data_IF_981083749582
#
_entry.id   IF_981083749582
#
_cell.length_a   1.000
_cell.length_b   1.000
_cell.length_c   1.000
_cell.angle_alpha   90.00
_cell.angle_beta   90.00
_cell.angle_gamma   90.00
#
_symmetry.space_group_name_H-M   'P 1'
#
loop_
_entity.id
_entity.type
_entity.pdbx_description
1 polymer ?
#
# COMPACT_ATOMS: atom_id res chain seq x y z
N UNK A 1 69.98 1.06 -55.58
CA UNK A 1 69.70 1.83 -54.91
C UNK A 1 68.51 2.13 -55.23
N UNK A 2 67.04 2.11 -53.62
CA UNK A 2 66.05 2.41 -53.91
C UNK A 2 64.10 1.58 -54.67
N UNK A 3 63.82 1.23 -53.82
CA UNK A 3 63.08 0.83 -52.49
C UNK A 3 61.55 0.48 -52.94
N UNK A 4 61.57 -0.58 -51.85
CA UNK A 4 60.14 -1.26 -51.77
C UNK A 4 59.43 -0.89 -51.25
N UNK A 5 58.36 -0.93 -52.06
CA UNK A 5 57.00 -0.27 -51.61
C UNK A 5 56.04 -0.60 -50.55
N UNK A 6 56.07 -0.58 -49.24
CA UNK A 6 55.24 -1.29 -48.36
C UNK A 6 53.78 -0.48 -48.15
N UNK A 7 52.94 -1.15 -48.80
CA UNK A 7 51.46 -0.38 -48.52
C UNK A 7 51.04 -0.66 -47.00
N UNK A 8 51.51 -0.16 -45.97
CA UNK A 8 50.65 -0.06 -44.35
C UNK A 8 49.16 0.34 -44.79
N UNK A 9 48.38 -0.09 -44.58
CA UNK A 9 47.28 0.22 -44.52
C UNK A 9 46.74 0.57 -43.27
N UNK A 10 47.01 1.69 -42.54
CA UNK A 10 46.46 2.11 -41.20
C UNK A 10 44.71 1.76 -41.01
N UNK A 11 44.30 0.75 -40.86
CA UNK A 11 42.99 0.92 -39.91
C UNK A 11 43.24 1.67 -39.25
N UNK A 12 42.96 2.66 -38.70
CA UNK A 12 42.31 3.65 -37.23
C UNK A 12 40.66 2.88 -36.82
N UNK A 13 40.75 1.73 -36.29
CA UNK A 13 39.76 1.57 -35.54
C UNK A 13 39.37 3.09 -34.60
N UNK A 14 38.51 3.31 -34.79
CA UNK A 14 37.85 4.77 -34.20
C UNK A 14 36.69 3.73 -33.33
N UNK A 15 36.86 3.30 -31.89
CA UNK A 15 36.51 2.51 -31.11
C UNK A 15 35.74 3.92 -30.86
N UNK A 16 34.17 3.36 -31.41
CA UNK A 16 33.03 4.30 -30.83
C UNK A 16 32.92 4.09 -29.76
N UNK A 17 33.10 4.74 -28.70
CA UNK A 17 33.12 5.38 -27.55
C UNK A 17 31.40 5.18 -27.28
N UNK A 18 30.51 3.96 -27.65
CA UNK A 18 29.69 3.75 -26.90
C UNK A 18 29.37 3.95 -25.17
N UNK A 19 29.47 5.09 -25.23
CA UNK A 19 29.34 5.62 -23.67
C UNK A 19 27.96 4.79 -22.77
N UNK A 20 27.68 3.92 -23.05
CA UNK A 20 26.41 3.65 -21.71
C UNK A 20 26.24 4.58 -20.93
N UNK A 21 25.05 5.49 -21.10
CA UNK A 21 24.96 5.93 -19.81
C UNK A 21 24.11 4.97 -18.92
N UNK A 22 25.01 4.80 -17.89
CA UNK A 22 24.19 3.98 -16.91
C UNK A 22 24.10 5.05 -16.07
N UNK A 23 22.23 5.64 -16.16
CA UNK A 23 21.64 6.67 -15.96
C UNK A 23 21.74 6.04 -14.30
N UNK A 24 21.93 7.37 -13.50
CA UNK A 24 22.31 6.78 -11.75
C UNK A 24 20.80 7.27 -11.70
N UNK A 25 20.21 5.70 -10.93
CA UNK A 25 19.01 5.50 -10.49
C UNK A 25 18.24 3.92 -10.89
N UNK A 26 18.42 3.34 -12.29
CA UNK A 26 18.66 1.94 -12.29
C UNK A 26 18.92 1.44 -10.88
N UNK A 27 19.64 1.58 -10.05
CA UNK A 27 20.03 0.40 -9.17
C UNK A 27 18.53 0.38 -7.93
N UNK A 28 17.79 1.73 -7.91
CA UNK A 28 16.25 1.08 -7.28
C UNK A 28 14.92 0.31 -8.19
N UNK A 29 15.49 0.30 -9.53
CA UNK A 29 14.53 -0.54 -9.93
C UNK A 29 14.11 -1.78 -9.79
N UNK A 30 13.33 -2.66 -9.75
CA UNK A 30 12.85 -3.20 -9.10
C UNK A 30 13.34 -3.64 -7.15
N UNK A 31 13.26 -2.32 -6.50
CA UNK A 31 13.25 -2.62 -5.24
C UNK A 31 12.31 -2.57 -4.93
N UNK A 32 11.87 -2.82 -3.84
CA UNK A 32 10.51 -1.90 -3.04
C UNK A 32 10.51 -0.24 -2.62
N UNK A 33 9.28 -0.10 -3.07
CA UNK A 33 9.44 1.53 -2.98
C UNK A 33 9.58 1.96 -1.47
N UNK A 34 11.00 3.17 -1.27
CA UNK A 34 10.90 3.10 0.30
C UNK A 34 9.42 3.53 1.06
N UNK A 35 9.65 3.34 1.86
CA UNK A 35 8.20 3.55 3.17
C UNK A 35 8.45 4.96 3.31
N UNK A 36 6.98 6.05 3.82
CA UNK A 36 7.33 7.46 3.82
C UNK A 36 6.72 8.09 4.72
N UNK A 37 6.10 7.06 5.87
CA UNK A 37 5.75 7.07 7.12
C UNK A 37 4.65 8.22 7.11
N UNK A 38 4.43 8.38 8.71
CA UNK A 38 3.69 9.64 8.64
C UNK A 38 4.28 10.98 8.56
N UNK A 39 3.78 11.50 7.05
CA UNK A 39 3.39 12.56 7.20
C UNK A 39 2.36 13.47 6.64
N UNK A 40 2.42 15.05 6.41
CA UNK A 40 1.36 15.66 6.51
C UNK A 40 0.67 15.58 4.88
N UNK A 41 -0.45 16.17 4.77
CA UNK A 41 -0.91 16.01 3.24
C UNK A 41 -1.59 16.99 3.16
N UNK A 42 -1.96 17.70 2.18
CA UNK A 42 -2.60 18.31 1.41
C UNK A 42 -3.71 17.81 0.18
N UNK A 43 -4.93 18.21 -0.46
CA UNK A 43 -5.56 17.41 -1.46
C UNK A 43 -6.07 15.97 -0.75
N UNK A 44 -5.69 15.80 0.24
CA UNK A 44 -6.50 14.25 0.63
C UNK A 44 -6.01 13.90 1.95
N UNK A 45 -6.91 13.07 2.50
CA UNK A 45 -6.45 12.38 4.09
C UNK A 45 -4.94 11.78 3.88
N UNK A 46 -4.24 11.80 5.04
CA UNK A 46 -2.89 10.65 5.03
C UNK A 46 -2.90 9.58 4.13
N UNK A 47 -2.10 9.71 3.17
CA UNK A 47 -1.90 8.06 2.31
C UNK A 47 -0.76 7.76 2.93
N UNK A 48 -0.97 6.31 3.55
CA UNK A 48 0.16 5.00 3.70
C UNK A 48 0.41 4.53 2.39
N UNK A 49 1.82 4.22 2.32
CA UNK A 49 1.96 3.16 0.98
C UNK A 49 1.71 1.65 1.36
N UNK A 50 1.68 1.70 2.59
CA UNK A 50 0.97 0.51 3.07
C UNK A 50 -0.53 -0.08 2.57
N UNK A 51 -1.69 1.47 2.41
CA UNK A 51 -2.56 0.65 2.40
C UNK A 51 -2.82 1.36 0.76
N UNK A 52 -1.83 1.53 -0.14
CA UNK A 52 -1.61 1.45 -1.23
C UNK A 52 -1.44 0.41 -2.22
N UNK A 53 -1.71 -1.13 -1.49
CA UNK A 53 -1.27 -1.94 -2.30
C UNK A 53 -2.68 -2.06 -3.61
N UNK A 54 -1.84 -2.93 -4.23
CA UNK A 54 -2.32 -2.96 -5.71
C UNK A 54 -2.67 -1.96 -6.61
N UNK A 55 -2.36 -0.47 -6.08
CA UNK A 55 -2.67 0.50 -7.25
C UNK A 55 -0.76 0.66 -8.17
N UNK A 56 -1.15 1.75 -9.43
CA UNK A 56 0.25 1.99 -9.59
C UNK A 56 0.05 3.16 -8.97
N UNK A 57 1.74 3.63 -8.34
CA UNK A 57 1.63 5.07 -8.17
C UNK A 57 2.94 5.76 -8.38
N UNK A 58 2.14 6.83 -9.35
CA UNK A 58 3.59 7.75 -9.23
C UNK A 58 3.51 9.05 -8.86
N UNK A 59 4.86 9.01 -7.86
CA UNK A 59 5.31 9.70 -7.09
C UNK A 59 6.04 10.72 -7.78
N UNK A 60 5.45 12.62 -7.92
CA UNK A 60 6.26 13.28 -8.24
C UNK A 60 7.15 14.21 -6.82
N UNK A 61 8.39 14.08 -7.09
CA UNK A 61 8.88 15.38 -6.80
C UNK A 61 8.86 16.84 -7.08
N UNK A 62 8.42 17.85 -6.26
CA UNK A 62 8.57 18.88 -6.99
C UNK A 62 8.75 19.73 -5.54
N UNK A 63 9.08 21.21 -6.06
CA UNK A 63 9.52 22.34 -5.17
C UNK A 63 8.45 23.69 -5.71
N UNK A 64 8.31 24.39 -5.17
CA UNK A 64 7.63 25.86 -5.28
C UNK A 64 8.78 26.25 -6.16
N UNK A 65 9.86 26.56 -6.57
CA UNK A 65 10.90 27.80 -6.36
C UNK A 65 11.34 27.12 -7.94
N UNK A 66 10.80 26.67 -8.91
CA UNK A 66 11.54 25.81 -10.21
C UNK A 66 10.19 26.16 -11.29
N UNK A 67 10.35 27.04 -12.08
CA UNK A 67 9.60 26.94 -13.54
C UNK A 67 9.18 25.78 -13.96
N UNK A 68 10.57 24.82 -14.06
CA UNK A 68 10.29 23.42 -14.83
C UNK A 68 9.32 22.63 -14.13
N UNK A 69 9.17 23.20 -12.92
CA UNK A 69 8.54 21.73 -11.72
C UNK A 69 6.74 22.01 -12.26
N UNK A 70 6.32 23.24 -12.61
CA UNK A 70 5.18 23.85 -12.64
C UNK A 70 4.45 23.36 -14.33
N UNK A 71 5.46 23.06 -15.13
CA UNK A 71 4.97 22.73 -16.99
C UNK A 71 4.32 20.97 -16.91
N UNK A 72 4.62 20.51 -15.82
CA UNK A 72 4.71 19.07 -15.42
C UNK A 72 2.84 18.81 -14.83
N UNK A 73 2.60 19.81 -13.86
CA UNK A 73 1.28 19.94 -13.34
C UNK A 73 0.23 19.67 -13.98
N UNK A 74 -0.17 20.18 -15.01
CA UNK A 74 -1.28 19.93 -16.35
C UNK A 74 -0.86 18.36 -16.88
N UNK A 75 -0.22 18.12 -17.25
CA UNK A 75 0.44 16.65 -17.31
C UNK A 75 0.14 15.58 -16.38
N UNK A 76 0.71 15.97 -15.10
CA UNK A 76 0.43 14.77 -14.26
C UNK A 76 -1.15 15.00 -13.58
N UNK A 77 -2.00 16.44 -13.36
CA UNK A 77 -3.38 16.26 -13.56
C UNK A 77 -4.14 15.45 -14.62
N UNK A 78 -4.26 15.31 -15.69
CA UNK A 78 -4.60 14.72 -17.01
C UNK A 78 -4.53 13.64 -16.63
N UNK A 79 -2.72 12.43 -16.26
CA UNK A 79 -2.66 11.23 -16.56
C UNK A 79 -3.65 10.83 -15.04
N UNK A 80 -3.70 11.62 -13.98
CA UNK A 80 -4.43 11.33 -12.60
C UNK A 80 -5.75 11.13 -13.09
N UNK A 81 -6.58 12.31 -13.68
CA UNK A 81 -7.75 11.74 -14.33
C UNK A 81 -8.09 10.58 -15.20
N UNK A 82 -7.26 10.56 -15.89
CA UNK A 82 -7.49 9.42 -17.14
C UNK A 82 -7.24 8.04 -16.30
N UNK A 83 -6.48 8.09 -15.19
CA UNK A 83 -6.59 6.33 -14.69
C UNK A 83 -6.98 6.13 -13.37
N UNK A 84 -7.59 7.54 -12.82
CA UNK A 84 -7.55 7.17 -11.43
C UNK A 84 -8.67 6.03 -11.33
N UNK A 85 -9.79 5.77 -12.33
CA UNK A 85 -10.73 4.90 -12.04
C UNK A 85 -9.82 3.04 -12.25
N UNK A 86 -9.26 3.48 -12.55
CA UNK A 86 -7.89 2.13 -13.16
C UNK A 86 -6.79 1.38 -12.33
N UNK A 87 -7.32 1.90 -10.62
CA UNK A 87 -6.10 2.32 -10.02
C UNK A 87 -4.77 2.32 -9.48
N UNK A 88 -4.78 3.85 -10.39
CA UNK A 88 -3.93 4.27 -10.62
C UNK A 88 -3.78 5.87 -9.56
N UNK A 89 -2.84 6.16 -8.90
CA UNK A 89 -2.63 7.61 -8.03
C UNK A 89 -1.52 8.10 -8.22
N UNK A 90 -1.84 9.16 -8.79
CA UNK A 90 -0.79 10.75 -8.44
C UNK A 90 -0.40 11.04 -7.50
N UNK A 91 0.96 10.96 -6.80
CA UNK A 91 1.36 11.39 -5.41
C UNK A 91 2.27 12.47 -5.48
N UNK A 92 2.18 13.88 -5.33
CA UNK A 92 3.31 14.51 -5.09
C UNK A 92 3.98 14.72 -4.11
N UNK A 93 5.13 14.47 -4.22
CA UNK A 93 6.62 14.69 -2.72
C UNK A 93 6.64 16.06 -2.86
N UNK A 94 6.30 16.97 -1.80
CA UNK A 94 6.75 18.44 -1.98
C UNK A 94 8.12 18.55 -0.66
N UNK A 95 9.17 19.09 -1.45
CA UNK A 95 9.83 19.10 -0.60
C UNK A 95 10.23 20.83 -0.84
N UNK A 96 10.14 21.67 0.51
CA UNK A 96 10.53 22.96 0.39
C UNK A 96 12.38 23.30 0.42
N UNK A 97 12.65 24.01 -0.59
CA UNK A 97 14.14 24.82 -0.55
C UNK A 97 14.36 25.41 0.64
N UNK A 98 15.95 25.10 1.44
CA UNK A 98 16.19 25.24 3.01
C UNK A 98 15.30 27.09 3.07
N UNK A 99 15.53 28.05 2.39
CA UNK A 99 15.30 29.52 2.02
C UNK A 99 13.80 29.29 2.70
N UNK A 100 12.74 28.52 2.61
CA UNK A 100 11.26 28.73 2.09
C UNK A 100 10.69 28.05 3.04
N UNK A 101 11.27 27.59 4.69
CA UNK A 101 10.65 27.13 5.02
C UNK A 101 9.34 27.83 5.38
N UNK A 102 8.43 27.03 5.24
CA UNK A 102 6.45 27.76 5.05
C UNK A 102 6.35 26.56 6.29
N UNK A 103 4.82 27.52 6.85
CA UNK A 103 3.65 26.77 7.85
C UNK A 103 3.11 26.16 6.59
N UNK A 104 2.08 25.36 7.18
CA UNK A 104 1.17 24.07 6.62
C UNK A 104 0.28 25.01 5.66
N UNK A 105 0.40 25.64 6.30
CA UNK A 105 -0.84 27.31 5.65
C UNK A 105 -0.43 27.62 4.55
N UNK A 106 0.61 28.56 4.35
CA UNK A 106 1.42 28.73 3.65
C UNK A 106 1.64 28.01 2.12
N UNK A 107 1.92 26.76 2.87
CA UNK A 107 2.44 25.57 1.56
C UNK A 107 1.14 25.30 0.70
N UNK A 108 0.05 24.87 1.92
CA UNK A 108 -1.35 24.87 0.90
C UNK A 108 -1.92 25.97 0.31
N UNK A 109 -1.40 27.32 0.51
CA UNK A 109 -1.91 28.79 -0.23
C UNK A 109 -0.97 28.38 -1.39
N UNK A 110 -0.10 27.78 -1.62
CA UNK A 110 1.30 27.86 -2.87
C UNK A 110 0.83 26.61 -3.43
N UNK A 111 0.63 25.09 -3.20
CA UNK A 111 -0.34 24.05 -4.02
C UNK A 111 -1.23 24.63 -4.48
N UNK A 112 -2.31 25.21 -3.60
CA UNK A 112 -3.81 25.88 -4.50
C UNK A 112 -3.36 26.85 -5.55
N UNK A 113 -2.11 27.86 -5.38
CA UNK A 113 -2.12 29.01 -6.42
C UNK A 113 -1.13 28.54 -7.75
N UNK A 114 -0.84 26.96 -7.42
CA UNK A 114 0.01 26.18 -8.36
C UNK A 114 -1.13 25.26 -9.13
N UNK A 115 -2.02 25.24 -8.96
CA UNK A 115 -3.41 24.18 -9.38
C UNK A 115 -2.99 23.14 -9.26
N UNK A 116 -2.02 22.33 -8.39
CA UNK A 116 -1.75 20.93 -7.87
C UNK A 116 -2.88 20.39 -7.16
N UNK A 117 -3.79 19.50 -7.62
CA UNK A 117 -5.10 18.92 -7.04
C UNK A 117 -5.32 17.77 -7.11
N UNK A 118 -3.63 16.65 -6.93
CA UNK A 118 -3.45 15.25 -6.75
C UNK A 118 -3.30 15.68 -5.30
N UNK A 119 -3.34 14.41 -4.58
CA UNK A 119 -2.57 14.12 -3.09
C UNK A 119 -1.09 14.83 -3.20
N UNK A 120 -0.82 15.49 -1.97
CA UNK A 120 0.27 16.35 -1.83
C UNK A 120 1.10 15.90 -0.09
N UNK A 121 2.07 15.38 0.09
CA UNK A 121 2.82 14.72 1.04
C UNK A 121 3.62 15.99 1.22
N UNK A 122 3.86 16.29 2.75
CA UNK A 122 5.22 17.46 2.93
C UNK A 122 6.54 16.94 3.71
N UNK A 123 7.38 16.73 2.88
CA UNK A 123 8.69 16.21 3.49
C UNK A 123 9.83 17.59 3.58
N UNK A 124 9.02 18.26 4.43
CA UNK A 124 10.32 19.51 4.99
C UNK A 124 11.59 18.76 5.16
N UNK A 125 12.01 18.06 6.07
CA UNK A 125 13.15 17.42 6.68
C UNK A 125 13.85 16.94 5.21
N UNK A 126 13.40 16.70 4.01
CA UNK A 126 13.82 15.73 2.72
C UNK A 126 14.45 14.41 3.01
N UNK A 127 13.78 13.77 4.25
CA UNK A 127 14.14 12.02 4.70
C UNK A 127 13.53 11.38 3.37
N UNK A 128 12.44 11.92 2.85
CA UNK A 128 12.03 10.47 1.94
C UNK A 128 12.68 10.91 0.99
N UNK A 129 12.98 12.33 0.41
CA UNK A 129 13.98 12.71 -0.45
C UNK A 129 15.05 12.26 -0.66
N UNK A 130 15.58 11.94 0.28
CA UNK A 130 16.90 11.41 0.48
C UNK A 130 16.81 9.29 0.71
N UNK A 131 15.58 8.69 0.81
CA UNK A 131 15.30 7.82 0.99
C UNK A 131 15.11 7.03 -0.66
N UNK A 132 15.10 7.59 -1.74
CA UNK A 132 14.29 7.67 -2.91
C UNK A 132 15.74 8.35 -4.23
N UNK A 133 16.37 9.25 -3.26
CA UNK A 133 17.52 9.68 -4.12
C UNK A 133 19.36 8.80 -3.12
N UNK A 134 19.77 8.00 -3.27
CA UNK A 134 21.05 8.21 -2.80
C UNK A 134 22.22 8.80 -2.56
N UNK A 135 22.17 9.91 -3.73
CA UNK A 135 23.16 10.79 -3.37
C UNK A 135 22.36 12.72 -3.50
N UNK A 136 22.55 12.99 -2.52
CA UNK A 136 21.97 14.68 -2.30
C UNK A 136 22.45 15.74 -3.09
N UNK A 137 23.20 15.43 -3.71
CA UNK A 137 24.02 16.27 -4.79
C UNK A 137 23.43 16.12 -6.24
N UNK A 138 22.23 15.16 -6.25
CA UNK A 138 21.11 15.52 -7.27
C UNK A 138 20.02 16.76 -7.06
N UNK A 139 20.06 17.42 -6.33
CA UNK A 139 18.89 18.35 -5.57
C UNK A 139 18.97 19.03 -6.83
N UNK A 140 19.62 19.49 -7.55
CA UNK A 140 19.25 20.41 -8.60
C UNK A 140 18.66 19.70 -10.40
N UNK A 141 18.29 18.48 -9.72
CA UNK A 141 17.78 17.47 -11.26
C UNK A 141 16.49 17.55 -11.48
N UNK A 142 15.81 17.44 -10.28
CA UNK A 142 13.92 17.77 -9.80
C UNK A 142 13.48 18.59 -11.41
N UNK A 143 12.32 17.97 -11.92
CA UNK A 143 11.63 16.95 -11.41
C UNK A 143 12.22 16.10 -11.57
N UNK A 144 12.11 14.67 -11.03
CA UNK A 144 11.74 13.17 -10.99
C UNK A 144 11.03 12.77 -10.70
N UNK A 145 10.53 11.64 -11.10
CA UNK A 145 9.27 10.97 -10.99
C UNK A 145 9.79 9.21 -10.66
N UNK A 146 8.80 8.96 -9.64
CA UNK A 146 9.00 7.09 -9.91
C UNK A 146 7.60 6.70 -9.90
N UNK A 147 8.01 5.64 -11.13
CA UNK A 147 6.50 4.72 -10.92
C UNK A 147 6.79 4.04 -10.19
N UNK A 148 5.72 3.22 -9.55
CA UNK A 148 5.66 2.24 -8.47
C UNK A 148 4.38 0.94 -9.02
N UNK A 149 4.52 -0.26 -9.25
CA UNK A 149 3.70 -1.15 -9.79
C UNK A 149 2.69 -1.18 -8.35
N UNK A 150 2.00 -2.69 -8.77
CA UNK A 150 0.67 -3.45 -7.87
C UNK A 150 1.85 -3.48 -6.77
N UNK A 151 2.95 -4.56 -7.11
CA UNK A 151 3.57 -4.82 -5.94
C UNK A 151 4.57 -4.12 -5.31
N UNK A 152 4.14 -2.72 -5.24
CA UNK A 152 5.28 -1.84 -4.54
C UNK A 152 6.52 -1.58 -4.56
N UNK A 153 6.72 -2.28 -5.87
CA UNK A 153 8.33 -2.06 -6.25
C UNK A 153 8.54 -0.97 -7.49
N UNK A 154 9.59 -0.13 -7.36
CA UNK A 154 9.74 0.70 -8.48
C UNK A 154 9.83 0.17 -9.75
N UNK A 155 9.71 0.67 -10.66
CA UNK A 155 9.17 0.03 -12.13
C UNK A 155 9.98 0.66 -13.12
N UNK A 156 9.99 2.10 -13.10
CA UNK A 156 10.58 3.25 -13.76
C UNK A 156 10.62 4.53 -13.01
N UNK A 157 11.67 5.06 -13.52
CA UNK A 157 12.31 6.42 -12.84
C UNK A 157 12.63 7.65 -14.05
N UNK A 158 11.74 8.65 -14.10
CA UNK A 158 12.20 9.54 -14.77
C UNK A 158 13.14 10.77 -14.20
N UNK A 159 14.25 11.05 -14.67
CA UNK A 159 15.63 11.77 -14.94
C UNK A 159 15.06 13.15 -15.83
N UNK A 160 14.28 14.52 -15.29
CA UNK A 160 14.42 15.16 -16.74
C UNK A 160 13.54 16.72 -16.54
N UNK A 161 13.52 17.58 -17.19
CA UNK A 161 12.89 18.93 -17.15
C UNK A 161 11.43 18.97 -17.25
N UNK A 162 10.95 18.01 -17.33
CA UNK A 162 8.99 17.99 -16.71
C UNK A 162 8.28 17.02 -17.74
N UNK A 163 7.04 16.89 -17.95
CA UNK A 163 6.54 16.33 -18.83
C UNK A 163 5.08 17.24 -19.54
N UNK A 164 5.11 17.51 -21.10
CA UNK A 164 4.42 17.98 -21.48
C UNK A 164 3.85 17.10 -22.47
N UNK A 165 2.35 17.95 -22.81
CA UNK A 165 1.39 17.51 -23.84
C UNK A 165 1.46 17.62 -25.04
N UNK A 166 2.08 19.24 -25.15
CA UNK A 166 2.58 19.80 -26.54
C UNK A 166 3.62 20.56 -26.43
N UNK A 167 3.53 21.79 -27.39
CA UNK A 167 4.39 22.90 -27.57
C UNK A 167 5.65 23.24 -28.88
N UNK A 168 5.99 23.47 -29.12
CA UNK A 168 7.23 24.22 -29.97
C UNK A 168 8.29 23.12 -29.82
N UNK A 169 9.38 23.03 -30.59
CA UNK A 169 10.63 22.21 -31.03
C UNK A 169 11.21 22.00 -29.05
N UNK A 170 11.32 23.31 -28.63
CA UNK A 170 12.28 23.02 -27.49
C UNK A 170 11.40 22.30 -26.14
N UNK A 171 9.89 21.80 -26.92
CA UNK A 171 9.43 20.85 -25.63
C UNK A 171 9.55 19.42 -26.32
N UNK A 172 9.96 19.35 -26.91
CA UNK A 172 9.81 17.64 -27.95
C UNK A 172 10.62 16.55 -26.75
N UNK A 173 11.46 17.10 -26.03
CA UNK A 173 12.22 15.99 -25.22
C UNK A 173 11.08 15.35 -24.30
N UNK A 174 10.40 16.88 -23.34
CA UNK A 174 9.10 16.59 -22.44
C UNK A 174 8.17 15.92 -23.30
N UNK A 175 7.51 16.01 -24.60
CA UNK A 175 6.46 15.42 -25.00
C UNK A 175 7.00 14.28 -25.34
N UNK A 176 8.51 14.05 -25.64
CA UNK A 176 8.81 11.89 -25.34
C UNK A 176 8.34 11.36 -24.22
N UNK A 177 9.11 12.11 -23.32
CA UNK A 177 8.69 11.84 -21.58
C UNK A 177 7.92 11.54 -21.41
N UNK A 178 6.48 12.82 -21.61
CA UNK A 178 5.21 11.98 -21.55
C UNK A 178 4.67 10.92 -21.85
N UNK A 179 5.16 10.46 -23.53
CA UNK A 179 4.38 9.79 -24.02
C UNK A 179 4.94 8.02 -23.21
N UNK A 180 6.44 8.02 -23.24
CA UNK A 180 7.06 7.38 -22.39
C UNK A 180 6.63 6.53 -20.93
N UNK A 181 5.89 7.89 -20.19
CA UNK A 181 5.62 7.80 -18.99
C UNK A 181 4.00 6.97 -19.26
N UNK A 182 3.53 7.51 -20.04
CA UNK A 182 2.20 7.23 -20.43
C UNK A 182 2.04 5.66 -20.68
N UNK A 183 2.96 5.36 -21.44
CA UNK A 183 3.44 3.76 -21.70
C UNK A 183 3.69 2.84 -20.89
N UNK A 184 4.69 3.33 -19.18
CA UNK A 184 4.68 2.76 -18.73
C UNK A 184 3.38 2.34 -17.62
N UNK A 185 3.15 3.47 -17.45
CA UNK A 185 1.42 3.55 -16.69
C UNK A 185 0.47 2.61 -17.26
N UNK A 186 0.37 2.29 -18.69
CA UNK A 186 -0.67 1.10 -19.42
C UNK A 186 0.39 -0.07 -18.90
N UNK A 187 1.29 -0.33 -19.42
CA UNK A 187 1.70 -1.54 -19.36
C UNK A 187 1.60 -1.81 -17.68
N UNK A 188 2.26 -1.19 -16.46
CA UNK A 188 1.53 -1.54 -15.47
C UNK A 188 0.52 -1.81 -14.98
N UNK A 189 -0.53 -1.42 -15.28
CA UNK A 189 -2.34 -1.16 -15.44
C UNK A 189 -2.51 -2.45 -15.51
N UNK A 190 -2.36 -2.69 -16.81
CA UNK A 190 -2.10 -4.26 -17.03
C UNK A 190 -1.60 -5.48 -16.48
N UNK A 191 -0.96 -5.07 -15.07
CA UNK A 191 -0.30 -6.68 -14.85
C UNK A 191 -1.19 -6.81 -14.02
N UNK A 192 -1.41 -8.09 -14.20
CA UNK A 192 -2.50 -8.42 -12.52
C UNK A 192 -2.33 -8.18 -10.91
N UNK A 193 -3.44 -8.04 -10.55
CA UNK A 193 -3.28 -7.49 -9.09
C UNK A 193 -2.40 -8.56 -8.44
N UNK A 194 -1.62 -8.35 -7.10
CA UNK A 194 -1.01 -8.82 -6.53
C UNK A 194 -1.75 -10.03 -5.31
N UNK A 195 -2.69 -10.88 -6.13
CA UNK A 195 -3.38 -11.90 -5.61
C UNK A 195 -2.95 -12.75 -4.27
N UNK A 196 -0.84 -12.50 -4.29
CA UNK A 196 -0.50 -13.57 -3.76
C UNK A 196 -0.15 -12.80 -1.94
N UNK A 197 -1.32 -11.47 -2.00
CA UNK A 197 -1.17 -11.04 -0.13
C UNK A 197 -2.83 -10.98 0.13
N UNK A 198 -3.53 -11.26 -0.90
CA UNK A 198 -5.30 -11.34 -0.58
C UNK A 198 -5.78 -12.28 -0.04
N UNK A 199 -6.01 -12.41 1.61
CA UNK A 199 -6.21 -13.34 1.85
C UNK A 199 -8.09 -13.73 1.76
N UNK A 200 -8.32 -14.61 1.64
CA UNK A 200 -9.70 -15.20 1.84
C UNK A 200 -10.25 -15.79 2.98
N UNK A 201 -11.40 -15.90 3.85
CA UNK A 201 -12.12 -16.77 4.32
C UNK A 201 -13.17 -16.94 4.26
N UNK A 202 -13.58 -18.56 4.32
CA UNK A 202 -14.59 -19.00 3.68
C UNK A 202 -14.65 -20.56 4.96
N UNK A 203 -15.91 -20.93 4.36
CA UNK A 203 -15.66 -22.13 5.15
C UNK A 203 -15.02 -23.18 5.29
N UNK A 204 -14.53 -23.65 4.13
CA UNK A 204 -13.29 -24.54 4.22
C UNK A 204 -11.72 -24.27 4.67
N UNK A 205 -11.53 -22.94 4.56
CA UNK A 205 -10.29 -22.69 4.95
C UNK A 205 -9.79 -20.75 5.05
N UNK A 206 -8.95 -20.18 5.64
CA UNK A 206 -8.68 -18.86 5.49
C UNK A 206 -7.04 -18.90 5.31
N UNK A 207 -7.05 -18.13 3.76
CA UNK A 207 -5.88 -18.53 3.40
C UNK A 207 -5.30 -20.02 2.95
N UNK A 208 -4.27 -20.01 3.38
CA UNK A 208 -3.76 -21.57 3.19
C UNK A 208 -4.31 -21.92 4.29
N UNK A 209 -4.65 -21.83 5.47
CA UNK A 209 -4.74 -22.28 6.74
C UNK A 209 -6.20 -23.35 6.63
N UNK A 210 -5.94 -24.80 6.57
CA UNK A 210 -7.39 -25.85 6.63
C UNK A 210 -7.58 -26.14 8.18
N UNK A 211 -8.12 -26.67 8.37
CA UNK A 211 -8.85 -27.41 9.71
C UNK A 211 -8.46 -28.32 10.52
N UNK A 212 -7.14 -28.81 9.36
CA UNK A 212 -6.29 -29.85 9.85
C UNK A 212 -4.87 -29.32 10.12
N UNK A 213 -4.89 -27.94 9.67
CA UNK A 213 -3.27 -27.38 9.88
C UNK A 213 -2.82 -27.22 11.09
N UNK A 214 -1.44 -27.76 11.68
CA UNK A 214 -0.86 -27.81 13.08
C UNK A 214 -0.66 -26.89 13.54
N UNK A 215 -0.73 -26.30 15.00
CA UNK A 215 -0.35 -25.04 15.71
C UNK A 215 1.13 -24.92 15.61
N UNK A 216 1.96 -24.99 14.18
CA UNK A 216 3.51 -24.97 14.20
C UNK A 216 3.89 -24.14 13.68
N UNK A 217 4.99 -23.38 13.90
CA UNK A 217 5.59 -21.95 13.43
C UNK A 217 6.27 -22.42 12.06
N UNK A 218 6.89 -23.59 11.51
CA UNK A 218 7.33 -23.96 10.44
C UNK A 218 6.13 -24.69 9.68
N UNK A 219 5.01 -24.88 10.18
CA UNK A 219 4.27 -24.79 9.15
C UNK A 219 3.59 -23.59 8.68
N UNK A 220 3.21 -22.92 9.80
CA UNK A 220 2.84 -21.33 9.64
C UNK A 220 3.24 -20.57 8.74
N UNK A 221 4.46 -20.14 8.75
CA UNK A 221 5.88 -19.97 7.88
C UNK A 221 6.01 -20.45 6.67
N UNK A 222 6.10 -21.19 6.09
CA UNK A 222 5.69 -22.05 4.56
C UNK A 222 4.69 -21.73 4.02
N UNK A 223 3.05 -21.37 4.67
CA UNK A 223 2.07 -21.11 4.63
C UNK A 223 1.61 -19.78 4.18
N UNK A 224 2.58 -18.82 5.01
CA UNK A 224 2.87 -17.37 4.35
C UNK A 224 3.97 -16.77 4.82
N UNK A 225 4.51 -17.52 3.91
CA UNK A 225 5.80 -16.98 3.06
C UNK A 225 6.46 -15.04 3.02
N UNK A 226 4.96 -14.44 2.79
CA UNK A 226 5.41 -13.28 2.15
C UNK A 226 4.32 -12.27 3.87
N UNK A 227 4.34 -13.07 4.65
CA UNK A 227 4.00 -12.24 6.06
C UNK A 227 5.21 -12.48 7.12
N UNK A 228 4.83 -11.50 7.90
CA UNK A 228 5.88 -11.29 8.86
C UNK A 228 5.33 -12.40 10.13
N UNK A 229 5.26 -13.06 10.83
CA UNK A 229 5.35 -14.11 11.95
C UNK A 229 5.96 -13.91 12.71
N UNK A 230 5.40 -13.44 13.88
CA UNK A 230 5.66 -13.02 15.33
C UNK A 230 5.11 -14.31 16.55
N UNK A 231 5.93 -14.69 16.99
CA UNK A 231 5.67 -15.57 17.92
C UNK A 231 5.12 -14.75 19.45
N UNK A 232 3.66 -14.52 19.92
CA UNK A 232 3.59 -13.65 20.78
C UNK A 232 2.75 -14.65 22.10
N UNK A 233 2.69 -14.50 23.22
CA UNK A 233 2.05 -14.44 23.99
C UNK A 233 0.33 -13.84 24.31
N UNK A 234 -0.11 -14.66 25.03
CA UNK A 234 -1.71 -13.86 25.36
C UNK A 234 -2.23 -14.79 26.68
N UNK A 235 -3.38 -14.53 27.29
CA UNK A 235 -4.03 -14.70 28.50
C UNK A 235 -5.42 -15.05 28.29
N UNK A 236 -5.90 -16.03 28.90
CA UNK A 236 -7.48 -15.96 29.35
C UNK A 236 -7.56 -16.60 30.69
N UNK A 237 -8.40 -15.67 31.52
CA UNK A 237 -8.36 -16.00 33.14
C UNK A 237 -6.93 -15.88 33.75
N UNK A 238 -5.65 -15.05 33.11
CA UNK A 238 -4.54 -15.22 33.78
C UNK A 238 -3.99 -16.13 33.50
N UNK A 239 -4.16 -17.32 32.49
CA UNK A 239 -3.43 -18.47 31.77
C UNK A 239 -2.77 -17.62 30.81
N UNK A 240 -1.59 -17.86 30.65
CA UNK A 240 -0.50 -17.19 29.40
C UNK A 240 -0.48 -18.78 28.37
N UNK A 241 -0.47 -18.35 27.60
CA UNK A 241 -0.37 -19.44 26.15
C UNK A 241 0.31 -18.64 24.84
N UNK A 242 1.02 -19.60 24.29
CA UNK A 242 1.40 -18.98 22.67
C UNK A 242 0.37 -18.74 21.83
N UNK A 243 0.83 -17.33 21.17
CA UNK A 243 0.12 -17.05 19.99
C UNK A 243 0.89 -16.58 18.95
N UNK A 244 0.29 -17.10 16.99
CA UNK A 244 1.21 -16.55 16.09
C UNK A 244 0.37 -15.19 15.67
N UNK A 245 1.22 -14.15 15.34
CA UNK A 245 0.41 -12.75 14.85
C UNK A 245 1.43 -13.26 13.86
N UNK A 246 0.30 -12.80 12.11
CA UNK A 246 0.28 -13.06 11.25
C UNK A 246 0.13 -11.10 11.04
N UNK A 247 1.58 -10.56 10.47
CA UNK A 247 1.80 -9.47 9.86
C UNK A 247 2.31 -9.04 8.85
N UNK A 248 1.65 -7.55 8.55
CA UNK A 248 2.36 -7.49 7.10
C UNK A 248 2.34 -6.04 7.32
N UNK A 249 3.92 -5.22 7.34
CA UNK A 249 3.69 -3.92 7.52
C UNK A 249 3.56 -3.17 8.91
N UNK A 250 3.94 -4.48 9.76
CA UNK A 250 3.70 -3.67 11.46
C UNK A 250 2.35 -3.77 11.54
N UNK A 251 1.07 -4.58 10.60
CA UNK A 251 -0.37 -4.44 11.20
C UNK A 251 -0.37 -6.10 11.40
N UNK A 252 -1.42 -6.26 12.50
CA UNK A 252 -1.68 -7.74 12.22
C UNK A 252 -2.81 -8.00 11.55
N UNK A 253 -2.21 -8.88 10.70
CA UNK A 253 -3.43 -9.43 10.10
C UNK A 253 -4.37 -10.55 10.78
N UNK A 254 -3.98 -11.47 11.25
CA UNK A 254 -4.50 -12.61 12.03
C UNK A 254 -3.73 -12.80 13.03
N UNK A 255 -4.42 -12.86 14.16
CA UNK A 255 -4.15 -13.66 15.02
C UNK A 255 -4.67 -14.94 15.45
N UNK A 256 -3.68 -16.33 15.21
CA UNK A 256 -3.36 -17.70 15.22
C UNK A 256 -3.48 -17.98 17.16
N UNK A 257 -4.77 -18.52 17.29
CA UNK A 257 -4.63 -18.97 18.97
C UNK A 257 -4.89 -20.61 18.98
N UNK A 258 -3.81 -21.11 19.81
CA UNK A 258 -4.08 -22.66 19.42
C UNK A 258 -4.81 -23.36 20.93
N UNK A 259 -5.39 -25.00 20.53
CA UNK A 259 -5.92 -25.55 21.25
C UNK A 259 -5.20 -25.38 22.70
N UNK A 260 -5.49 -26.06 24.19
CA UNK A 260 -5.16 -26.37 24.70
C UNK A 260 -3.96 -27.02 25.11
N UNK A 261 -3.63 -28.01 24.34
CA UNK A 261 -2.48 -28.93 23.81
C UNK A 261 -1.21 -28.44 23.19
N UNK A 262 -1.76 -27.44 22.84
CA UNK A 262 -1.06 -26.01 21.77
C UNK A 262 -0.92 -27.16 20.64
N UNK A 263 -1.65 -28.29 20.02
CA UNK A 263 -1.06 -29.05 18.75
C UNK A 263 -1.99 -28.67 17.56
N UNK A 264 -3.02 -27.99 17.92
CA UNK A 264 -4.00 -27.45 16.72
C UNK A 264 -4.11 -26.00 16.92
N UNK A 265 -4.52 -25.71 15.88
CA UNK A 265 -5.26 -24.35 16.04
C UNK A 265 -6.60 -24.39 16.29
N UNK A 266 -6.88 -23.89 17.64
CA UNK A 266 -8.42 -23.37 18.31
C UNK A 266 -9.52 -22.03 17.33
N UNK A 267 -8.62 -21.43 16.73
CA UNK A 267 -9.12 -20.46 16.41
C UNK A 267 -8.19 -19.29 15.55
N UNK A 268 -8.84 -18.27 14.18
CA UNK A 268 -7.86 -17.02 14.15
C UNK A 268 -8.99 -16.03 13.79
N UNK A 269 -8.59 -15.17 14.13
CA UNK A 269 -8.71 -13.86 14.64
C UNK A 269 -8.42 -12.52 13.44
N UNK A 270 -9.53 -12.37 12.51
CA UNK A 270 -9.03 -11.71 11.53
C UNK A 270 -9.15 -9.98 12.08
N UNK A 271 -7.95 -9.20 12.03
CA UNK A 271 -7.93 -8.21 12.41
C UNK A 271 -7.89 -7.11 11.25
N UNK A 272 -7.82 -7.21 10.09
CA UNK A 272 -7.47 -6.22 9.22
C UNK A 272 -8.33 -6.78 7.96
N UNK A 273 -8.87 -5.55 7.58
CA UNK A 273 -9.52 -5.51 6.06
C UNK A 273 -9.36 -5.97 4.75
N UNK A 274 -7.59 -6.35 4.65
CA UNK A 274 -6.96 -6.82 3.47
C UNK A 274 -7.38 -8.14 3.38
N UNK A 275 -8.24 -9.08 4.09
CA UNK A 275 -8.76 -10.51 4.24
C UNK A 275 -10.19 -9.98 3.91
N UNK A 276 -10.64 -10.87 2.76
CA UNK A 276 -12.16 -11.11 1.99
C UNK A 276 -12.56 -12.00 2.61
N UNK A 277 -13.93 -11.69 3.25
CA UNK A 277 -14.88 -12.73 2.77
C UNK A 277 -15.76 -12.87 2.01
N UNK A 278 -15.67 -14.30 1.85
CA UNK A 278 -16.76 -14.97 0.59
C UNK A 278 -18.08 -15.21 1.16
N UNK A 279 -18.48 -14.71 2.40
CA UNK A 279 -20.14 -14.91 2.90
C UNK A 279 -20.19 -13.06 3.11
N UNK A 280 -19.31 -12.19 2.41
CA UNK A 280 -19.56 -10.83 1.74
C UNK A 280 -19.25 -9.85 3.31
N UNK A 281 -19.42 -10.41 4.47
CA UNK A 281 -19.59 -9.17 5.60
C UNK A 281 -17.94 -9.10 5.95
N UNK A 282 -17.86 -7.43 5.55
CA UNK A 282 -16.80 -6.80 6.55
C UNK A 282 -16.05 -6.31 7.39
N UNK A 283 -15.11 -5.99 8.13
CA UNK A 283 -14.65 -5.72 9.38
C UNK A 283 -15.27 -4.04 9.15
N UNK A 284 -16.13 -3.27 9.69
CA UNK A 284 -16.74 -2.38 10.02
C UNK A 284 -18.03 -2.48 9.61
N UNK A 285 -18.62 -3.75 8.67
CA UNK A 285 -19.69 -3.96 8.40
C UNK A 285 -20.82 -3.57 9.33
N UNK A 286 -22.24 -3.06 9.66
CA UNK A 286 -23.01 -3.16 10.46
C UNK A 286 -23.79 -3.75 10.63
N UNK A 287 -23.79 -4.45 11.70
CA UNK A 287 -24.75 -5.58 11.87
C UNK A 287 -26.08 -5.58 11.32
N UNK A 288 -26.74 -4.31 10.36
CA UNK A 288 -28.00 -4.18 10.04
C UNK A 288 -27.57 -4.55 8.54
N UNK A 289 -25.96 -4.51 7.98
CA UNK A 289 -25.76 -4.62 6.27
C UNK A 289 -25.68 -6.51 6.21
N UNK A 290 -25.10 -7.05 7.57
CA UNK A 290 -24.93 -8.81 7.78
C UNK A 290 -26.09 -9.21 8.11
N UNK A 291 -27.32 -9.14 8.74
CA UNK A 291 -28.39 -9.96 9.44
C UNK A 291 -29.75 -9.16 9.16
N UNK A 292 -29.60 -7.86 8.41
CA UNK A 292 -30.96 -7.02 8.53
C UNK A 292 -31.63 -6.37 10.06
N UNK A 293 -32.72 -6.17 9.90
CA UNK A 293 -34.12 -5.81 10.98
C UNK A 293 -34.11 -6.86 12.79
N UNK A 294 -33.78 -8.03 12.31
CA UNK A 294 -34.47 -8.96 13.03
C UNK A 294 -33.13 -9.67 13.92
N UNK A 295 -33.08 -9.99 15.25
CA UNK A 295 -32.14 -10.62 16.14
C UNK A 295 -31.80 -11.88 15.75
N UNK A 296 -31.12 -12.39 14.88
CA UNK A 296 -30.62 -13.79 15.12
C UNK A 296 -30.61 -13.89 16.18
N UNK A 297 -30.98 -15.53 15.74
CA UNK A 297 -30.71 -16.76 16.75
C UNK A 297 -29.46 -17.37 16.47
N UNK A 298 -28.27 -16.77 16.07
CA UNK A 298 -27.28 -17.77 16.33
C UNK A 298 -26.22 -16.51 16.87
N UNK A 299 -26.91 -15.36 17.50
CA UNK A 299 -26.24 -14.35 18.13
C UNK A 299 -26.43 -14.78 19.57
N UNK A 300 -25.24 -14.29 20.20
CA UNK A 300 -25.27 -14.58 21.89
C UNK A 300 -24.49 -13.54 22.17
N UNK A 301 -24.96 -13.00 23.57
CA UNK A 301 -23.76 -11.70 24.63
C UNK A 301 -22.49 -12.56 24.55
N UNK A 302 -21.55 -11.67 24.29
CA UNK A 302 -20.04 -11.98 24.82
C UNK A 302 -20.17 -12.10 26.28
N UNK A 303 -18.82 -13.23 26.46
CA UNK A 303 -18.61 -13.32 28.14
C UNK A 303 -17.23 -13.22 28.24
N UNK A 304 -16.83 -12.83 29.56
CA UNK A 304 -15.37 -12.93 29.85
C UNK A 304 -14.40 -11.54 29.26
N UNK A 305 -13.56 -12.06 28.13
CA UNK A 305 -12.39 -11.19 27.72
C UNK A 305 -13.55 -10.52 26.55
N UNK A 306 -15.01 -10.90 26.10
CA UNK A 306 -15.65 -10.55 24.80
C UNK A 306 -17.05 -9.55 25.50
N UNK A 307 -17.24 -9.59 26.87
CA UNK A 307 -18.01 -9.01 27.43
C UNK A 307 -18.31 -7.49 26.68
N UNK A 308 -19.67 -7.45 26.77
CA UNK A 308 -20.18 -5.95 26.49
C UNK A 308 -20.00 -5.97 24.51
N UNK A 309 -20.03 -7.22 24.18
CA UNK A 309 -19.92 -7.51 22.48
C UNK A 309 -21.21 -8.81 21.93
N UNK A 310 -21.37 -8.68 21.13
CA UNK A 310 -22.41 -9.76 20.47
C UNK A 310 -21.48 -10.69 19.73
N UNK A 311 -21.96 -11.58 19.81
CA UNK A 311 -20.78 -12.63 19.10
C UNK A 311 -22.55 -13.42 18.45
N UNK A 312 -21.79 -13.64 16.86
CA UNK A 312 -23.10 -14.49 15.91
C UNK A 312 -22.45 -15.33 14.96
N UNK A 313 -23.00 -16.72 14.84
CA UNK A 313 -22.20 -17.45 13.48
C UNK A 313 -22.96 -16.79 12.45
N UNK A 314 -22.12 -16.99 11.60
CA UNK A 314 -22.35 -15.87 9.65
C UNK A 314 -23.11 -16.94 9.34
N UNK A 315 -24.14 -16.76 8.86
CA UNK A 315 -25.42 -17.40 8.07
C UNK A 315 -24.76 -18.24 6.98
N UNK A 316 -24.97 -19.40 7.41
CA UNK A 316 -24.45 -20.85 6.40
C UNK A 316 -22.97 -21.33 6.39
N UNK A 317 -22.51 -20.66 7.82
CA UNK A 317 -21.03 -21.22 8.14
C UNK A 317 -20.74 -22.03 9.90
N UNK A 318 -20.48 -22.99 9.80
CA UNK A 318 -19.99 -23.22 11.10
C UNK A 318 -18.69 -22.88 11.42
N UNK A 319 -18.27 -22.42 11.06
CA UNK A 319 -16.52 -21.89 11.13
C UNK A 319 -16.39 -20.30 11.12
N UNK A 320 -16.86 -19.58 10.62
CA UNK A 320 -17.11 -18.33 10.75
C UNK A 320 -18.02 -18.02 11.87
N UNK A 321 -17.64 -16.95 12.58
CA UNK A 321 -17.95 -16.19 13.76
C UNK A 321 -17.90 -14.58 13.48
N UNK A 322 -18.72 -13.59 14.15
CA UNK A 322 -18.83 -12.48 13.80
C UNK A 322 -18.67 -11.65 15.34
N UNK A 323 -17.84 -10.96 15.67
CA UNK A 323 -18.18 -10.19 16.96
C UNK A 323 -18.44 -8.84 16.30
N UNK A 324 -19.27 -8.50 16.74
CA UNK A 324 -20.18 -6.83 16.70
C UNK A 324 -19.75 -6.04 18.28
N UNK A 325 -19.40 -4.81 18.46
CA UNK A 325 -18.96 -4.10 19.15
C UNK A 325 -19.80 -2.83 18.41
N UNK A 326 -20.12 -2.17 19.90
CA UNK A 326 -20.86 -0.80 19.85
C UNK A 326 -21.01 -0.30 21.45
N UNK A 327 -22.07 0.48 21.51
CA UNK A 327 -22.49 1.26 22.51
C UNK A 327 -23.77 0.94 23.28
N UNK A 328 -23.27 0.49 24.78
CA UNK A 328 -24.73 -0.16 25.36
C UNK A 328 -24.87 0.30 26.70
N UNK A 329 -25.36 0.42 27.68
CA UNK A 329 -25.61 0.37 28.84
C UNK A 329 -26.40 -0.30 29.60
N UNK A 330 -26.98 -1.44 28.75
CA UNK A 330 -28.07 -2.38 29.32
C UNK A 330 -27.32 -3.31 30.53
N UNK A 331 -28.42 -4.41 30.94
CA UNK A 331 -27.30 -5.13 31.50
C UNK A 331 -26.57 -6.20 30.70
N UNK A 332 -25.32 -6.37 31.55
CA UNK A 332 -24.42 -7.28 30.84
C UNK A 332 -25.04 -9.05 30.31
N UNK A 333 -24.61 -9.55 29.59
CA UNK A 333 -24.73 -10.63 29.46
C UNK A 333 -26.51 -10.86 28.80
N UNK A 334 -26.72 -9.73 28.48
CA UNK A 334 -27.84 -9.97 27.64
C UNK A 334 -27.56 -9.14 26.31
N UNK A 335 -28.55 -9.42 24.87
CA UNK A 335 -28.20 -8.83 23.76
C UNK A 335 -28.86 -7.44 23.82
N UNK A 336 -28.29 -6.75 23.05
CA UNK A 336 -28.87 -5.60 23.05
C UNK A 336 -30.14 -5.19 22.36
N UNK A 337 -31.30 -4.70 22.55
CA UNK A 337 -32.28 -4.56 21.42
C UNK A 337 -31.89 -4.26 20.35
N UNK A 338 -32.57 -4.71 19.07
CA UNK A 338 -31.99 -4.46 17.87
C UNK A 338 -31.97 -2.94 17.41
N UNK A 339 -32.64 -2.24 17.39
CA UNK A 339 -32.80 -1.15 17.23
C UNK A 339 -31.63 -0.11 18.09
N UNK A 340 -30.40 -0.86 18.78
CA UNK A 340 -29.20 -0.41 19.16
C UNK A 340 -27.81 -1.24 18.18
N UNK A 341 -28.52 -2.44 18.52
CA UNK A 341 -27.38 -3.71 17.77
C UNK A 341 -27.49 -3.14 16.38
N UNK A 342 -28.29 -2.80 15.39
CA UNK A 342 -28.15 -2.98 14.13
C UNK A 342 -27.33 -1.77 13.75
N UNK A 343 -26.67 -0.78 14.46
CA UNK A 343 -26.06 -0.24 14.60
C UNK A 343 -24.08 0.17 14.36
N UNK A 344 -24.74 -1.49 15.33
CA UNK A 344 -23.15 -1.56 16.12
C UNK A 344 -21.67 -2.59 14.75
N UNK A 345 -20.88 -1.95 14.68
CA UNK A 345 -19.42 -2.66 13.90
C UNK A 345 -19.37 -3.68 13.81
N UNK A 346 -19.30 -4.32 12.77
CA UNK A 346 -18.25 -5.77 13.15
C UNK A 346 -16.95 -5.42 13.07
N UNK A 347 -16.48 -5.45 14.77
CA UNK A 347 -14.49 -5.34 14.87
C UNK A 347 -14.19 -6.48 14.77
N UNK A 348 -15.08 -8.00 14.95
CA UNK A 348 -13.69 -9.38 14.27
C UNK A 348 -14.51 -10.13 13.84
N UNK A 349 -14.28 -11.01 12.70
CA UNK A 349 -13.85 -12.03 12.24
C UNK A 349 -13.64 -12.85 12.65
N UNK A 350 -13.66 -14.26 13.63
CA UNK A 350 -13.65 -15.52 14.15
C UNK A 350 -13.45 -16.72 12.97
N UNK A 351 -12.39 -17.29 12.99
CA UNK A 351 -12.13 -18.23 11.79
C UNK A 351 -12.22 -19.39 12.80
N UNK A 352 -12.87 -20.31 13.10
CA UNK A 352 -12.83 -22.09 13.96
C UNK A 352 -12.80 -23.25 12.96
N UNK A 353 -11.15 -23.83 13.02
CA UNK A 353 -11.30 -24.61 11.89
C UNK A 353 -11.66 -26.37 12.83
#
# INVERSE_FOLDING_TARGET
>A
MRKILYTIILYTLLATHQQTTAEKGDGLIGKPAPDWGKLRWINSDPLQLNNLANKVLLIQWWTAVRPFCKHSFAALHELHQLFTQEDFLVIGMYHPKPSHYKTLDRIAKTVNQLGVKFPTAIDIEGKILQKYWLDAKMYNQSPSSFLIGRKRKIRYIHQGDGYHQGGGKSHQQCQQDYKELKAQINKLLQEPADTTTQLTVSEAHLGKLKPDTPFREDRIQQLFPNFDIVKDTSSTEGELFPIFRIRKNSQDILVINPTSDHQHIFSVEIKNKIVKNELGANLGSTYHEVYGNQLDTNCSPGVEEQSGKVICFALGSKRIMYVFAGKWHGPDGVLPPIEILRSWELSEIVWKP
#
